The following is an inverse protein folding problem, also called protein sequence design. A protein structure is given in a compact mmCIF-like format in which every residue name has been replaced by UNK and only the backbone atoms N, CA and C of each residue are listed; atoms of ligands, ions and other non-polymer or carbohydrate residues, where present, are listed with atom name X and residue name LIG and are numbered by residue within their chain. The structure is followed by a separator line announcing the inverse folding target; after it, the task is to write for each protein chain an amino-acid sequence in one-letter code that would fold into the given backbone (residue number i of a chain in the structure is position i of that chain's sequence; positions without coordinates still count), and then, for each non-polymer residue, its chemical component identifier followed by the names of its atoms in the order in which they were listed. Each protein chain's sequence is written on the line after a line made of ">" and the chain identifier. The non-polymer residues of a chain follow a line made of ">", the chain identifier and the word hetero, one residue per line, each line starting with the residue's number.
data_IF_813021207170
#
_entry.id   IF_813021207170
#
_cell.length_a   1.000
_cell.length_b   1.000
_cell.length_c   1.000
_cell.angle_alpha   90.00
_cell.angle_beta   90.00
_cell.angle_gamma   90.00
#
_symmetry.space_group_name_H-M   'P 1'
#
loop_
_entity.id
_entity.type
_entity.pdbx_description
1 polymer ?
#
# COMPACT_ATOMS: atom_id res chain seq x y z
N UNK A 1 1.21 8.41 -23.85
CA UNK A 1 1.51 8.98 -22.29
C UNK A 1 2.17 8.30 -21.42
N UNK A 2 3.22 9.11 -20.69
CA UNK A 2 4.44 8.57 -19.68
C UNK A 2 3.15 7.20 -19.25
N UNK A 3 3.91 6.35 -19.06
CA UNK A 3 3.51 5.36 -17.43
C UNK A 3 3.61 5.86 -16.22
N UNK A 4 2.34 6.15 -15.30
CA UNK A 4 2.18 6.37 -14.13
C UNK A 4 3.26 5.65 -13.10
N UNK A 5 4.22 6.10 -12.49
CA UNK A 5 4.21 5.31 -11.25
C UNK A 5 3.58 4.51 -10.64
N UNK A 6 3.79 3.40 -10.43
CA UNK A 6 2.86 2.59 -9.60
C UNK A 6 2.91 3.23 -7.64
N UNK A 7 2.22 3.01 -7.06
CA UNK A 7 1.64 3.34 -5.86
C UNK A 7 1.34 2.24 -5.10
N UNK A 8 2.10 2.13 -3.63
CA UNK A 8 1.13 1.14 -2.44
C UNK A 8 1.51 2.26 -1.48
N UNK A 9 -0.02 1.63 -0.83
CA UNK A 9 -0.47 2.29 0.19
C UNK A 9 -0.66 1.60 0.99
N UNK A 10 0.52 1.69 2.00
CA UNK A 10 0.55 0.63 3.37
C UNK A 10 -0.21 1.24 4.15
N UNK A 11 -1.26 0.68 4.96
CA UNK A 11 -2.20 1.01 5.85
C UNK A 11 -3.60 1.20 4.56
N UNK A 12 -4.54 0.89 4.95
CA UNK A 12 -5.80 0.94 4.56
C UNK A 12 -7.61 0.92 5.24
N UNK A 13 -6.84 2.14 6.02
CA UNK A 13 -8.46 2.98 6.65
C UNK A 13 -8.68 3.92 6.01
N UNK A 14 -9.00 4.95 6.51
CA UNK A 14 -9.55 6.40 5.98
C UNK A 14 -8.64 6.52 5.47
N UNK A 15 -7.83 6.98 5.17
CA UNK A 15 -6.65 7.72 4.78
C UNK A 15 -6.20 7.39 3.61
N UNK A 16 -5.68 6.10 3.83
CA UNK A 16 -5.52 5.10 2.68
C UNK A 16 -6.19 4.50 1.49
N UNK A 17 -7.61 4.33 2.04
CA UNK A 17 -8.22 4.37 1.01
C UNK A 17 -8.87 5.17 0.38
N UNK A 18 -9.20 6.92 0.61
CA UNK A 18 -9.35 7.95 0.07
C UNK A 18 -8.09 8.29 -0.92
N UNK A 19 -7.07 7.64 -0.76
CA UNK A 19 -5.47 7.75 -1.22
C UNK A 19 -5.77 6.76 -2.56
N UNK A 20 -5.85 5.37 -2.46
CA UNK A 20 -6.20 4.17 -3.04
C UNK A 20 -7.38 4.93 -4.27
N UNK A 21 -8.67 5.50 -4.09
CA UNK A 21 -9.28 5.68 -4.91
C UNK A 21 -8.88 6.76 -5.81
N UNK A 22 -8.19 8.03 -5.33
CA UNK A 22 -7.71 9.51 -6.02
C UNK A 22 -6.64 8.81 -7.08
N UNK A 23 -5.39 7.99 -6.22
CA UNK A 23 -4.65 7.64 -7.91
C UNK A 23 -5.36 6.58 -8.50
N UNK A 24 -6.32 5.74 -8.15
CA UNK A 24 -6.18 4.51 -9.47
C UNK A 24 -7.95 5.35 -10.28
N UNK A 25 -8.23 6.37 -9.97
CA UNK A 25 -9.10 7.04 -10.72
C UNK A 25 -8.25 8.02 -11.37
N UNK A 26 -6.89 8.21 -11.13
CA UNK A 26 -5.78 9.06 -12.14
C UNK A 26 -5.19 7.91 -13.05
N UNK A 27 -5.63 6.85 -13.21
CA UNK A 27 -5.49 5.50 -13.76
C UNK A 27 -3.54 5.44 -13.16
N UNK A 28 -3.28 5.31 -12.23
CA UNK A 28 -1.95 5.38 -11.81
C UNK A 28 -2.26 3.04 -10.67
N UNK A 29 -1.55 2.33 -11.13
CA UNK A 29 -1.76 1.22 -10.39
C UNK A 29 -1.09 1.30 -9.18
N UNK A 30 -2.35 0.90 -8.19
CA UNK A 30 -2.06 1.03 -6.94
C UNK A 30 -2.36 -0.63 -6.28
N UNK A 31 -0.97 -0.64 -5.17
CA UNK A 31 -1.09 -1.75 -3.85
C UNK A 31 -1.09 -1.78 -3.19
N UNK A 32 -2.76 -2.10 -2.49
CA UNK A 32 -2.41 -2.11 -0.92
C UNK A 32 -2.23 -3.04 0.02
N UNK A 33 -1.70 -2.67 1.25
CA UNK A 33 -0.95 -3.79 2.27
C UNK A 33 -2.13 -2.87 3.45
N UNK A 34 -2.92 -3.87 4.10
CA UNK A 34 -3.62 -3.49 5.45
C UNK A 34 -2.73 -4.56 6.47
N UNK A 35 -3.19 -4.25 7.34
CA UNK A 35 -2.56 -5.24 9.41
C UNK A 35 -3.75 -5.90 9.52
N UNK A 36 -5.07 -5.15 8.80
CA UNK A 36 -6.22 -5.68 9.48
C UNK A 36 -6.82 -6.44 8.22
N UNK A 37 -7.93 -7.96 8.46
CA UNK A 37 -8.28 -8.33 7.35
C UNK A 37 -9.67 -7.63 7.51
N UNK A 38 -10.27 -6.07 8.51
CA UNK A 38 -11.08 -5.54 8.74
C UNK A 38 -10.89 -4.30 7.90
N UNK A 39 -9.66 -3.76 7.62
CA UNK A 39 -9.88 -2.60 6.65
C UNK A 39 -10.17 -2.49 5.49
N UNK A 40 -11.33 -1.61 5.67
CA UNK A 40 -12.41 -1.72 4.31
C UNK A 40 -11.74 -1.15 3.17
N UNK A 41 -10.60 -0.34 3.11
CA UNK A 41 -9.96 -0.23 1.95
C UNK A 41 -9.61 -1.66 1.31
N UNK A 42 -9.17 -2.45 1.87
CA UNK A 42 -8.92 -4.20 1.09
C UNK A 42 -10.17 -4.18 -0.30
N UNK A 43 -11.70 -3.57 0.50
CA UNK A 43 -12.72 -4.01 -0.35
C UNK A 43 -12.36 -3.12 -1.70
N UNK A 44 -11.58 -1.75 -1.95
CA UNK A 44 -11.60 -0.90 -3.17
C UNK A 44 -11.17 -1.71 -3.80
N UNK A 45 -12.53 -1.36 -5.21
CA UNK A 45 -11.73 -1.94 -6.91
C UNK A 45 -10.77 -0.99 -7.75
N UNK A 46 -10.21 -0.16 -6.49
CA UNK A 46 -9.33 1.04 -7.19
C UNK A 46 -7.21 0.24 -6.70
N UNK A 47 -7.85 -1.20 -6.16
CA UNK A 47 -6.24 -1.28 -5.81
C UNK A 47 -6.29 -3.03 -6.72
N UNK A 48 -5.06 -2.33 -7.41
CA UNK A 48 -4.86 -3.12 -8.76
C UNK A 48 -4.52 -5.36 -7.88
N UNK A 49 -3.86 -5.02 -6.64
CA UNK A 49 -3.24 -5.66 -6.05
C UNK A 49 -3.59 -5.64 -4.71
N UNK A 50 -3.77 -6.23 -3.48
CA UNK A 50 -3.62 -5.97 -2.15
C UNK A 50 -3.32 -7.13 -1.14
N UNK A 51 -2.24 -7.35 -0.20
CA UNK A 51 -2.02 -7.96 0.61
C UNK A 51 -2.39 -7.70 2.36
N UNK A 52 -2.60 -8.92 3.17
CA UNK A 52 -2.79 -9.02 4.16
C UNK A 52 -1.22 -8.99 5.08
N UNK A 53 -1.07 -8.18 5.83
CA UNK A 53 -0.08 -8.26 7.26
C UNK A 53 -0.57 -8.22 8.54
N UNK A 54 0.38 -8.54 9.45
CA UNK A 54 0.07 -7.81 10.55
C UNK A 54 0.97 -7.25 10.83
N UNK A 55 0.72 -6.02 12.10
CA UNK A 55 1.93 -5.14 12.66
C UNK A 55 3.34 -5.97 13.40
N UNK A 56 2.43 -7.32 13.84
CA UNK A 56 4.13 -8.12 14.59
C UNK A 56 4.89 -8.76 13.51
N UNK A 57 4.01 -8.81 12.08
CA UNK A 57 4.87 -9.65 10.93
C UNK A 57 5.44 -8.72 9.94
N UNK A 58 6.83 -7.87 10.40
CA UNK A 58 7.79 -6.91 9.77
C UNK A 58 8.49 -7.98 8.48
N UNK A 59 8.54 -9.34 8.46
CA UNK A 59 9.38 -9.99 7.60
C UNK A 59 8.42 -10.29 6.48
N UNK A 60 7.32 -10.48 6.56
CA UNK A 60 5.92 -10.16 5.57
C UNK A 60 6.17 -8.69 5.18
N UNK A 61 6.02 -7.68 5.60
CA UNK A 61 5.52 -6.36 5.62
C UNK A 61 6.64 -5.77 4.64
N UNK A 62 8.08 -6.31 5.34
CA UNK A 62 8.89 -6.00 4.25
C UNK A 62 9.33 -6.64 2.99
N UNK A 63 8.82 -7.77 2.66
CA UNK A 63 9.16 -8.33 1.72
C UNK A 63 7.94 -8.45 0.58
N UNK A 64 6.64 -8.14 1.03
CA UNK A 64 5.73 -7.57 0.28
C UNK A 64 6.18 -6.28 -0.06
N UNK A 65 6.49 -4.96 0.63
CA UNK A 65 7.10 -3.83 -0.15
C UNK A 65 8.36 -4.03 -1.35
N UNK A 66 9.07 -5.06 -0.45
CA UNK A 66 10.09 -5.82 -1.82
C UNK A 66 9.57 -6.29 -3.11
N UNK A 67 8.58 -7.27 -2.44
CA UNK A 67 7.89 -7.35 -3.86
C UNK A 67 7.48 -6.53 -4.70
N UNK A 68 6.55 -5.60 -4.14
CA UNK A 68 6.01 -4.55 -4.96
C UNK A 68 6.74 -3.93 -5.30
N UNK A 69 8.13 -3.42 -5.12
CA UNK A 69 9.11 -2.83 -5.68
C UNK A 69 9.97 -3.04 -7.21
N UNK A 70 9.66 -4.82 -7.22
CA UNK A 70 10.20 -5.50 -8.32
C UNK A 70 11.09 -4.71 -8.56
N UNK A 71 11.33 -4.75 -9.99
CA UNK A 71 12.40 -3.93 -10.93
C UNK A 71 12.16 -2.34 -10.90
N UNK A 72 11.10 -1.91 -9.87
CA UNK A 72 10.74 -0.66 -10.28
C UNK A 72 10.88 0.08 -9.19
N UNK A 73 10.67 1.05 -9.02
CA UNK A 73 10.32 2.37 -7.85
C UNK A 73 8.80 3.07 -7.76
N UNK A 74 8.21 1.85 -7.33
CA UNK A 74 7.07 2.47 -6.71
C UNK A 74 7.31 3.50 -5.66
N UNK A 75 6.46 4.83 -5.53
CA UNK A 75 5.40 5.48 -4.58
C UNK A 75 5.02 5.03 -3.18
N UNK A 76 6.12 4.85 -1.81
CA UNK A 76 5.39 4.03 -0.77
C UNK A 76 4.56 5.34 0.06
N UNK A 77 3.49 5.00 -0.06
CA UNK A 77 2.66 6.02 1.16
C UNK A 77 2.29 5.23 2.56
N UNK A 78 3.00 5.25 3.56
CA UNK A 78 2.68 5.01 4.87
C UNK A 78 1.86 5.69 5.35
N UNK A 79 0.01 5.15 5.33
CA UNK A 79 -1.30 5.80 5.73
C UNK A 79 -1.07 6.31 7.38
N UNK A 80 -0.60 5.55 8.62
CA UNK A 80 -0.71 5.48 10.00
C UNK A 80 1.00 5.82 10.65
N UNK A 81 0.51 5.77 11.39
CA UNK A 81 1.83 6.11 12.61
C UNK A 81 2.86 5.19 12.25
N UNK A 82 1.70 3.77 12.76
CA UNK A 82 2.83 2.53 13.13
C UNK A 82 3.07 2.65 11.97
N UNK A 83 2.86 2.49 10.33
CA UNK A 83 3.41 2.51 9.17
C UNK A 83 4.81 3.11 8.64
N UNK A 84 4.29 4.64 9.28
CA UNK A 84 5.34 5.69 9.27
C UNK A 84 6.66 5.20 9.92
N UNK A 85 6.23 4.04 11.58
CA UNK A 85 7.14 3.95 12.26
C UNK A 85 7.63 2.81 11.88
N UNK A 86 7.17 1.76 11.08
CA UNK A 86 7.67 0.49 10.54
C UNK A 86 8.83 1.09 9.71
N UNK A 87 8.93 2.16 8.64
CA UNK A 87 9.98 2.71 7.35
C UNK A 87 10.91 3.19 8.13
N UNK A 88 10.54 3.62 9.26
CA UNK A 88 11.84 4.21 9.47
C UNK A 88 13.22 3.65 10.24
N UNK A 89 12.32 2.32 11.09
CA UNK A 89 13.51 1.47 11.46
C UNK A 89 14.28 0.54 10.76
N UNK A 90 13.89 0.41 9.38
CA UNK A 90 13.78 -0.53 8.33
C UNK A 90 14.80 0.08 7.11
#
# INVERSE_FOLDING_TARGET
>A
MSESRPAVVYGLLWAGLSLARALGRAGVRVTGIASDPNDFGLRSRYLADRHLTTEEDDERTLSLLRDAAGAGRPILFPERDENVHFVLRR
#
